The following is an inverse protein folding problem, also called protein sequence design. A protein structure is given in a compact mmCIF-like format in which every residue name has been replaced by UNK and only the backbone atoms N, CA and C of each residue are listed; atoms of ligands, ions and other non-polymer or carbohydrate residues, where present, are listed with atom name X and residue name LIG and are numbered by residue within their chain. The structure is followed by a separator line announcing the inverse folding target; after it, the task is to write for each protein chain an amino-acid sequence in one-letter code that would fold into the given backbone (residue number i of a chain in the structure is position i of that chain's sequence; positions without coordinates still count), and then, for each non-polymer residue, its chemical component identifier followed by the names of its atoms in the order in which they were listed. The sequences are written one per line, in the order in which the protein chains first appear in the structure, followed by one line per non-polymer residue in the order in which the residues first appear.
data_IF_993088746466
#
_entry.id   IF_993088746466
#
_cell.length_a   1.000
_cell.length_b   1.000
_cell.length_c   1.000
_cell.angle_alpha   90.00
_cell.angle_beta   90.00
_cell.angle_gamma   90.00
#
_symmetry.space_group_name_H-M   'P 1'
#
loop_
_entity.id
_entity.type
_entity.pdbx_description
1 polymer ?
#
# COMPACT_ATOMS: atom_id res chain seq x y z
N UNK A 1 7.72 -10.18 -10.54
CA UNK A 1 8.36 -9.52 -9.62
C UNK A 1 7.45 -9.61 -8.29
N UNK A 2 8.30 -9.56 -7.43
CA UNK A 2 8.12 -9.78 -5.93
C UNK A 2 7.79 -8.34 -4.85
N UNK A 3 7.05 -8.09 -4.43
CA UNK A 3 7.09 -7.27 -3.27
C UNK A 3 8.08 -7.57 -2.12
N UNK A 4 8.52 -6.39 -1.75
CA UNK A 4 9.82 -6.36 -0.32
C UNK A 4 8.85 -6.21 0.66
N UNK A 5 8.60 -7.24 1.75
CA UNK A 5 8.36 -6.71 3.37
C UNK A 5 8.73 -5.23 3.91
N UNK A 6 8.06 -4.13 4.17
CA UNK A 6 8.88 -3.22 5.28
C UNK A 6 9.15 -3.94 6.33
N UNK A 7 8.36 -4.90 7.21
CA UNK A 7 8.73 -5.55 8.40
C UNK A 7 9.78 -6.32 8.82
N UNK A 8 10.09 -7.41 7.54
CA UNK A 8 11.04 -8.17 7.82
C UNK A 8 12.23 -8.39 6.41
N UNK A 9 12.26 -7.47 5.32
CA UNK A 9 12.79 -7.36 4.64
C UNK A 9 12.88 -8.71 3.23
N UNK A 10 11.67 -9.64 3.52
CA UNK A 10 11.76 -10.54 2.71
C UNK A 10 11.08 -10.41 1.90
N UNK A 11 10.87 -10.98 0.72
CA UNK A 11 9.66 -10.82 -0.63
C UNK A 11 8.57 -11.44 -0.04
N UNK A 12 7.55 -11.10 -0.86
CA UNK A 12 6.22 -11.68 -0.65
C UNK A 12 5.36 -11.64 -1.81
N UNK A 13 4.60 -12.05 -1.89
CA UNK A 13 3.27 -12.67 -3.29
C UNK A 13 2.20 -11.57 -2.73
N UNK A 14 1.59 -11.23 -3.96
CA UNK A 14 0.74 -10.12 -3.97
C UNK A 14 -0.80 -10.90 -3.57
N UNK A 15 -0.97 -12.38 -2.66
CA UNK A 15 -1.61 -12.92 -2.23
C UNK A 15 -1.54 -13.02 -0.91
N UNK A 16 -0.08 -12.84 -0.61
CA UNK A 16 0.24 -12.90 0.89
C UNK A 16 0.14 -11.40 1.56
N UNK A 17 0.34 -10.38 0.46
CA UNK A 17 0.80 -9.04 1.18
C UNK A 17 -0.49 -7.67 1.38
N UNK A 18 -0.15 -7.18 1.69
CA UNK A 18 -1.31 -5.86 1.87
C UNK A 18 -0.49 -4.46 2.06
N UNK A 19 -1.09 -3.52 1.56
CA UNK A 19 -0.66 -2.15 2.04
C UNK A 19 -1.12 -1.77 2.93
N UNK A 20 -0.43 -0.65 3.85
CA UNK A 20 -1.14 -0.03 4.99
C UNK A 20 -0.99 1.15 5.27
N UNK A 21 -1.25 1.97 5.88
CA UNK A 21 -1.32 3.26 6.31
C UNK A 21 -1.99 3.71 7.40
N UNK A 22 -1.45 4.65 8.23
CA UNK A 22 -2.11 5.64 9.48
C UNK A 22 -2.59 6.82 9.09
N UNK A 23 -3.73 6.99 9.62
CA UNK A 23 -4.68 8.10 9.39
C UNK A 23 -4.95 8.60 11.03
N UNK A 24 -4.55 9.72 11.42
CA UNK A 24 -4.64 10.48 12.71
C UNK A 24 -4.25 12.03 12.46
N UNK A 25 -5.04 12.58 13.27
CA UNK A 25 -4.41 14.27 13.57
C UNK A 25 -4.70 14.61 11.98
N UNK A 26 -5.65 14.76 10.96
CA UNK A 26 -5.63 15.04 9.66
C UNK A 26 -4.47 15.04 9.10
N UNK A 27 -3.79 13.47 9.10
CA UNK A 27 -2.60 13.87 8.61
C UNK A 27 -2.91 12.16 7.75
N UNK A 28 -1.59 11.52 6.28
CA UNK A 28 -1.54 10.12 6.41
C UNK A 28 -0.48 10.22 6.41
N UNK A 29 0.28 9.15 6.66
CA UNK A 29 1.47 8.41 6.99
C UNK A 29 1.96 6.96 7.05
N UNK A 30 3.25 6.60 6.93
CA UNK A 30 3.39 5.58 7.51
C UNK A 30 2.87 4.21 6.27
N UNK A 31 2.94 4.44 4.90
CA UNK A 31 2.46 3.78 3.89
C UNK A 31 3.75 2.53 3.73
N UNK A 32 3.29 1.38 4.49
CA UNK A 32 4.05 0.20 4.19
C UNK A 32 3.10 -1.35 3.38
N UNK A 33 3.97 -2.09 2.85
CA UNK A 33 3.36 -3.42 2.40
C UNK A 33 4.38 -4.29 3.27
N UNK A 34 3.51 -4.94 3.86
CA UNK A 34 3.78 -5.94 4.90
C UNK A 34 2.73 -7.64 4.82
N UNK A 35 3.52 -8.79 5.28
CA UNK A 35 2.57 -9.96 4.76
C UNK A 35 1.30 -9.51 5.58
N UNK A 36 0.29 -10.36 5.25
CA UNK A 36 -1.20 -10.40 5.98
C UNK A 36 -0.75 -10.71 7.58
N UNK A 37 -0.25 -11.73 7.42
CA UNK A 37 -0.05 -12.55 8.78
C UNK A 37 1.18 -11.12 9.74
N UNK A 38 1.64 -10.71 9.47
CA UNK A 38 2.55 -9.29 10.06
C UNK A 38 1.48 -8.23 10.42
N UNK A 39 0.20 -8.56 9.95
CA UNK A 39 -0.95 -7.98 10.55
C UNK A 39 -1.84 -8.03 11.84
N UNK A 40 -1.07 -9.46 11.96
CA UNK A 40 -2.21 -9.96 13.40
C UNK A 40 -1.37 -9.70 14.36
N UNK A 41 -0.10 -8.98 14.90
CA UNK A 41 0.65 -8.23 15.68
C UNK A 41 -0.38 -7.63 16.30
N UNK A 42 -1.15 -7.88 17.09
CA UNK A 42 -1.72 -7.06 18.60
C UNK A 42 -0.92 -6.01 19.03
N UNK A 43 -0.05 -5.70 18.34
CA UNK A 43 0.91 -4.48 18.84
C UNK A 43 1.43 -2.97 18.16
N UNK A 44 0.74 -2.89 17.06
CA UNK A 44 0.22 -1.40 16.70
C UNK A 44 -0.69 -1.58 16.04
N UNK A 45 -1.27 -0.28 16.89
CA UNK A 45 -2.71 0.56 17.29
C UNK A 45 -2.72 1.52 15.98
N UNK A 46 -2.00 1.45 15.10
CA UNK A 46 -1.41 2.35 14.39
C UNK A 46 -1.81 2.41 13.14
N UNK A 47 -2.09 1.77 12.36
CA UNK A 47 -2.70 1.36 10.89
C UNK A 47 -4.08 1.19 10.52
N UNK A 48 -4.50 2.61 10.66
CA UNK A 48 -6.05 3.13 10.40
C UNK A 48 -6.90 2.66 8.84
N UNK A 49 -6.02 2.21 7.85
CA UNK A 49 -6.08 2.00 6.38
C UNK A 49 -5.63 0.24 6.13
N UNK A 50 -6.47 -0.16 5.18
CA UNK A 50 -5.35 -0.94 4.67
C UNK A 50 -5.97 -1.78 3.11
N UNK A 51 -5.22 -1.98 2.19
CA UNK A 51 -5.84 -2.65 1.12
C UNK A 51 -4.95 -3.89 1.09
N UNK A 52 -5.34 -5.07 0.46
CA UNK A 52 -4.83 -6.37 -0.16
C UNK A 52 -4.24 -6.12 -1.47
N UNK A 53 -2.72 -6.70 -1.31
CA UNK A 53 -2.41 -6.15 -2.75
C UNK A 53 -2.58 -6.73 -4.04
N UNK A 54 -3.10 -7.67 -3.74
CA UNK A 54 -3.97 -8.32 -4.83
C UNK A 54 -4.87 -7.86 -5.52
N UNK A 55 -5.58 -6.56 -4.87
CA UNK A 55 -6.64 -5.76 -5.27
C UNK A 55 -6.14 -5.04 -5.46
N UNK A 56 -4.99 -4.14 -5.11
CA UNK A 56 -4.51 -2.71 -5.11
C UNK A 56 -3.40 -2.99 -6.87
N UNK A 57 -3.53 -4.10 -6.97
CA UNK A 57 -2.30 -4.35 -7.70
C UNK A 57 -3.12 -4.66 -9.22
N UNK A 58 -4.54 -4.79 -8.96
CA UNK A 58 -5.68 -4.42 -10.50
C UNK A 58 -5.84 -3.43 -10.73
N UNK A 59 -6.23 -3.00 -11.65
CA UNK A 59 -6.28 -1.75 -12.38
C UNK A 59 -7.77 -1.05 -11.63
N UNK A 60 -8.49 -1.42 -11.22
CA UNK A 60 -9.86 -0.95 -10.58
C UNK A 60 -9.49 -0.91 -9.00
N UNK A 61 -8.65 -1.43 -8.43
CA UNK A 61 -8.00 -2.06 -7.03
C UNK A 61 -7.13 -0.44 -6.93
N UNK A 62 -6.15 -0.39 -7.76
CA UNK A 62 -5.18 0.70 -8.15
C UNK A 62 -6.31 2.57 -8.32
N UNK A 63 -6.97 2.46 -9.15
CA UNK A 63 -7.91 3.42 -9.21
C UNK A 63 -8.61 3.79 -8.04
N UNK A 64 -9.31 2.73 -7.65
CA UNK A 64 -10.29 2.58 -5.98
C UNK A 64 -8.71 3.69 -5.00
N UNK A 65 -7.70 2.74 -4.75
CA UNK A 65 -6.99 3.60 -3.95
C UNK A 65 -6.52 5.16 -4.16
N UNK A 66 -6.51 5.33 -5.71
CA UNK A 66 -6.15 6.83 -5.47
C UNK A 66 -6.87 7.60 -5.33
N UNK A 67 -8.40 7.60 -5.98
CA UNK A 67 -9.76 8.13 -5.51
C UNK A 67 -9.48 8.61 -3.10
N UNK A 68 -9.06 7.17 -2.64
CA UNK A 68 -8.62 7.16 -1.16
C UNK A 68 -8.02 8.69 -0.83
N UNK A 69 -6.56 8.68 -1.72
CA UNK A 69 -5.63 9.45 -1.79
C UNK A 69 -6.18 10.96 -2.09
N UNK A 70 -6.85 11.12 -2.96
CA UNK A 70 -7.63 12.11 -3.72
C UNK A 70 -8.69 12.77 -2.35
N UNK A 71 -9.81 12.06 -2.05
CA UNK A 71 -10.53 12.61 -0.42
C UNK A 71 -9.37 12.73 0.91
N UNK A 72 -8.77 12.25 0.95
CA UNK A 72 -7.94 12.72 1.69
C UNK A 72 -7.11 14.33 1.72
N UNK A 73 -6.77 14.61 0.24
CA UNK A 73 -6.42 15.26 0.48
C UNK A 73 -7.54 16.77 0.02
N UNK A 74 -8.81 16.36 -0.76
CA UNK A 74 -9.62 17.43 -0.70
C UNK A 74 -10.71 17.75 0.79
N UNK A 75 -10.19 17.05 1.97
CA UNK A 75 -10.53 17.13 3.34
C UNK A 75 -9.20 17.81 4.33
N UNK A 76 -8.54 18.11 3.40
CA UNK A 76 -7.28 18.68 3.83
C UNK A 76 -5.97 17.86 4.45
N UNK A 77 -6.40 16.51 4.66
CA UNK A 77 -5.16 16.19 5.17
C UNK A 77 -3.85 16.15 4.66
N UNK A 78 -2.74 16.14 5.95
CA UNK A 78 -1.58 16.44 5.28
C UNK A 78 -0.85 14.81 5.09
N UNK A 79 0.14 15.10 4.14
CA UNK A 79 0.80 13.84 3.36
C UNK A 79 2.52 14.15 4.37
N UNK A 80 2.34 12.93 5.57
CA UNK A 80 3.82 13.14 6.65
C UNK A 80 4.69 12.28 5.54
N UNK A 81 4.38 11.36 5.19
CA UNK A 81 5.81 10.40 4.79
C UNK A 81 5.39 10.13 3.16
N UNK A 82 5.85 11.12 2.66
CA UNK A 82 5.85 11.04 1.14
C UNK A 82 6.37 9.80 0.55
N UNK A 83 7.72 9.72 1.73
CA UNK A 83 9.00 8.56 1.04
C UNK A 83 7.86 7.41 1.19
N UNK A 84 7.52 6.92 2.27
CA UNK A 84 6.73 5.72 1.93
C UNK A 84 5.85 5.56 1.32
N UNK A 85 4.95 6.87 0.87
CA UNK A 85 3.98 6.31 -0.21
C UNK A 85 4.49 6.36 -1.90
N UNK A 86 5.78 7.15 -1.97
CA UNK A 86 6.12 6.88 -3.22
C UNK A 86 7.12 5.45 -3.38
N UNK A 87 7.48 5.06 -2.19
CA UNK A 87 8.12 3.19 -2.06
C UNK A 87 6.98 2.42 -2.22
N UNK A 88 5.73 2.62 -1.92
CA UNK A 88 4.29 1.58 -1.91
C UNK A 88 4.18 1.58 -3.57
N UNK A 89 3.62 2.84 -4.01
CA UNK A 89 3.43 3.45 -5.63
C UNK A 89 4.22 2.88 -6.13
N UNK A 90 5.55 2.93 -6.59
CA UNK A 90 6.69 2.34 -7.02
C UNK A 90 6.62 0.89 -7.04
N UNK A 91 6.52 0.37 -6.10
CA UNK A 91 6.66 -1.64 -6.24
C UNK A 91 5.43 -2.01 -6.85
N UNK A 92 4.11 -0.85 -6.55
CA UNK A 92 2.72 -1.46 -6.93
C UNK A 92 2.87 -1.43 -8.39
N UNK A 93 3.56 0.12 -9.12
CA UNK A 93 3.61 0.46 -10.83
C UNK A 93 4.07 -0.66 -11.08
N UNK A 94 5.74 -0.64 -11.10
CA UNK A 94 6.28 -1.88 -11.57
C UNK A 94 5.65 -3.08 -11.44
N UNK A 95 4.96 -3.73 -10.64
CA UNK A 95 3.97 -4.88 -10.98
C UNK A 95 3.13 -5.15 -11.80
N UNK A 96 2.43 -3.58 -11.75
CA UNK A 96 1.25 -3.92 -13.00
C UNK A 96 2.34 -3.50 -14.31
N UNK A 97 2.83 -2.92 -14.27
CA UNK A 97 3.78 -3.10 -15.84
C UNK A 97 4.11 -4.13 -16.31
N UNK A 98 5.04 -4.96 -15.16
CA UNK A 98 5.12 -6.07 -15.54
C UNK A 98 4.48 -7.51 -15.95
N UNK A 99 2.88 -6.62 -15.63
CA UNK A 99 2.14 -8.08 -15.64
C UNK A 99 1.57 -7.62 -17.03
N UNK A 100 1.47 -5.69 -17.47
CA UNK A 100 0.63 -5.77 -18.85
C UNK A 100 1.85 -6.06 -19.73
N UNK A 101 3.04 -6.54 -19.58
CA UNK A 101 3.84 -6.98 -20.72
C UNK A 101 3.65 -8.56 -21.08
N UNK A 102 3.23 -9.02 -20.19
CA UNK A 102 3.13 -10.39 -19.88
C UNK A 102 1.67 -10.90 -20.47
N UNK A 103 0.73 -10.02 -20.53
CA UNK A 103 -0.66 -10.24 -21.05
C UNK A 103 -0.38 -10.32 -22.94
N UNK A 104 -1.23 -11.30 -23.23
CA UNK A 104 -1.22 -11.80 -24.92
C UNK A 104 -2.02 -11.14 -25.83
#
# INVERSE_FOLDING_TARGET
MAFLCDTCGKELTVNEGTLSWCDDENCIRDFRITHKHDQDHSCDEKDVGYVHLWIVTGISGFVKFNEILADYWAKGYTLKDPGGLKKALSQIGAYIWEKSKNQP
#
